data_IF_451362434415
#
_entry.id   IF_451362434415
#
_cell.length_a   1.000
_cell.length_b   1.000
_cell.length_c   1.000
_cell.angle_alpha   90.00
_cell.angle_beta   90.00
_cell.angle_gamma   90.00
#
_symmetry.space_group_name_H-M   'P 1'
#
loop_
_entity.id
_entity.type
_entity.pdbx_description
1 polymer ?
#
# COMPACT_ATOMS: atom_id res chain seq x y z
N UNK A 1 -5.83 -0.49 10.84
CA UNK A 1 -4.32 -0.79 10.77
C UNK A 1 -3.77 -2.16 10.79
N UNK A 2 -3.03 -2.32 9.92
CA UNK A 2 -2.41 -4.15 10.33
C UNK A 2 -1.09 -3.62 10.54
N UNK A 3 -0.47 -5.39 11.32
CA UNK A 3 1.08 -4.87 12.22
C UNK A 3 1.15 -6.28 11.45
N UNK A 4 2.53 -6.18 11.88
CA UNK A 4 3.62 -7.51 11.76
C UNK A 4 4.60 -7.23 12.88
N UNK A 5 5.12 -8.13 13.65
CA UNK A 5 6.21 -8.39 14.61
C UNK A 5 6.01 -6.62 15.40
N UNK A 6 4.64 -6.78 15.99
CA UNK A 6 4.45 -5.26 16.45
C UNK A 6 4.84 -4.17 15.78
N UNK A 7 4.78 -4.17 14.53
CA UNK A 7 5.33 -2.53 14.02
C UNK A 7 4.38 -2.37 12.58
N UNK A 8 3.14 -1.27 12.22
CA UNK A 8 3.03 -1.10 11.25
C UNK A 8 3.55 -0.35 9.85
N UNK A 9 3.97 -1.86 9.19
CA UNK A 9 4.48 -1.45 8.19
C UNK A 9 4.03 -1.11 7.01
N UNK A 10 4.38 -0.48 5.91
CA UNK A 10 4.14 0.32 4.99
C UNK A 10 4.39 -0.64 3.27
N UNK A 11 5.51 -1.23 3.31
CA UNK A 11 5.91 -1.46 2.11
C UNK A 11 5.53 -3.05 1.44
N UNK A 12 5.91 -3.95 0.91
CA UNK A 12 4.72 -4.87 -0.04
C UNK A 12 4.89 -6.42 0.01
N UNK A 13 6.18 -7.02 1.47
CA UNK A 13 6.38 -7.75 2.03
C UNK A 13 5.74 -7.73 3.35
N UNK A 14 5.47 -7.12 3.80
CA UNK A 14 4.84 -7.36 5.22
C UNK A 14 3.98 -6.24 5.76
N UNK A 15 3.78 -5.02 4.83
CA UNK A 15 3.08 -4.26 5.42
C UNK A 15 1.99 -4.03 3.93
N UNK A 16 1.40 -2.84 4.42
CA UNK A 16 -0.18 -2.25 4.00
C UNK A 16 -0.14 -2.10 2.48
N UNK A 17 0.76 -1.62 1.55
CA UNK A 17 1.00 -1.96 -0.02
C UNK A 17 0.92 -3.21 -0.33
N UNK A 18 1.23 -4.31 0.40
CA UNK A 18 1.15 -5.41 0.17
C UNK A 18 -0.64 -5.96 -0.03
N UNK A 19 -0.95 -5.88 1.33
CA UNK A 19 -2.60 -6.02 1.55
C UNK A 19 -3.14 -5.29 0.51
N UNK A 20 -3.07 -4.52 0.42
CA UNK A 20 -4.03 -3.47 -0.28
C UNK A 20 -4.00 -3.70 -2.10
N UNK A 21 -2.39 -3.76 -2.61
CA UNK A 21 -2.74 -4.06 -3.60
C UNK A 21 -3.12 -5.62 -3.99
N UNK A 22 -2.85 -6.83 -3.15
CA UNK A 22 -3.70 -7.81 -3.32
C UNK A 22 -5.38 -7.58 -3.21
N UNK A 23 -5.62 -7.42 -2.20
CA UNK A 23 -7.41 -6.47 -2.40
C UNK A 23 -7.68 -6.23 -3.76
N UNK A 24 -7.12 -5.10 -4.27
CA UNK A 24 -7.49 -4.55 -5.40
C UNK A 24 -7.35 -5.08 -6.55
N UNK A 25 -6.50 -5.78 -6.28
CA UNK A 25 -6.52 -6.76 -7.79
C UNK A 25 -7.69 -7.74 -7.80
N UNK A 26 -7.84 -8.22 -6.59
CA UNK A 26 -9.11 -9.41 -6.54
C UNK A 26 -10.01 -8.61 -7.01
N UNK A 27 -10.83 -7.19 -6.23
CA UNK A 27 -11.35 -6.67 -6.23
C UNK A 27 -12.06 -6.10 -7.77
N UNK A 28 -11.17 -6.38 -8.49
CA UNK A 28 -11.26 -6.34 -10.13
C UNK A 28 -12.19 -7.65 -11.00
N UNK A 29 -12.02 -8.48 -10.28
CA UNK A 29 -12.85 -9.59 -10.86
C UNK A 29 -14.27 -9.11 -10.79
N UNK A 30 -14.85 -9.81 -12.09
CA UNK A 30 -16.88 -9.46 -11.73
C UNK A 30 -17.14 -10.40 -11.01
N UNK A 31 -16.65 -11.46 -10.63
CA UNK A 31 -17.39 -12.34 -9.38
C UNK A 31 -17.41 -11.53 -7.77
N UNK A 32 -16.59 -9.85 -7.79
CA UNK A 32 -16.26 -9.53 -6.42
C UNK A 32 -16.95 -7.85 -6.68
N UNK A 33 -17.73 -7.95 -7.77
CA UNK A 33 -18.18 -6.41 -8.27
C UNK A 33 -19.36 -6.06 -7.30
N UNK A 34 -19.84 -6.95 -6.20
CA UNK A 34 -20.34 -6.45 -4.95
C UNK A 34 -19.50 -6.32 -4.18
N UNK A 35 -18.63 -5.92 -4.19
CA UNK A 35 -17.24 -5.16 -3.06
C UNK A 35 -17.28 -3.98 -3.34
N UNK A 36 -17.46 -3.41 -4.57
CA UNK A 36 -17.26 -2.19 -5.10
C UNK A 36 -17.75 -1.25 -3.98
N UNK A 37 -18.55 -0.83 -3.18
CA UNK A 37 -18.73 0.20 -2.06
C UNK A 37 -17.63 0.06 -0.98
N UNK A 38 -17.40 -1.54 -0.90
CA UNK A 38 -16.07 -2.00 0.15
C UNK A 38 -14.65 -0.93 -0.59
N UNK A 39 -14.94 -1.44 -2.08
CA UNK A 39 -13.46 -0.49 -2.27
C UNK A 39 -13.33 1.15 -1.90
N UNK A 40 -14.77 1.21 -2.41
CA UNK A 40 -14.70 3.06 -2.35
C UNK A 40 -14.66 3.75 -1.19
N UNK A 41 -14.91 2.65 0.33
CA UNK A 41 -15.36 3.37 1.20
C UNK A 41 -13.83 3.11 2.20
N UNK A 42 -13.12 2.07 1.89
CA UNK A 42 -11.46 1.70 2.60
C UNK A 42 -10.81 1.28 1.72
N UNK A 43 -10.53 0.77 0.85
CA UNK A 43 -9.34 0.28 -0.71
C UNK A 43 -8.65 1.92 -1.07
N UNK A 44 -9.83 2.73 -1.63
CA UNK A 44 -9.25 3.71 -1.59
C UNK A 44 -8.52 5.18 -1.14
N UNK A 45 -9.47 5.18 -0.05
CA UNK A 45 -8.73 6.17 1.23
C UNK A 45 -7.22 5.54 1.79
N UNK A 46 -7.38 4.17 1.78
CA UNK A 46 -6.34 3.48 2.32
C UNK A 46 -5.08 3.89 1.06
N UNK A 47 -5.32 3.89 -0.07
CA UNK A 47 -4.07 3.76 -0.91
C UNK A 47 -3.76 5.86 -1.09
N UNK A 48 -5.24 6.23 -1.27
CA UNK A 48 -4.42 7.82 -0.80
C UNK A 48 -3.85 8.20 0.32
N UNK A 49 -3.73 7.48 1.87
CA UNK A 49 -3.41 7.66 2.73
C UNK A 49 -1.86 6.93 2.66
N UNK A 50 -1.79 5.67 2.10
CA UNK A 50 -0.27 5.47 1.48
C UNK A 50 0.58 6.63 0.77
N UNK A 51 0.12 6.55 -0.62
CA UNK A 51 0.32 8.21 -1.20
C UNK A 51 1.07 9.11 -0.30
N UNK A 52 0.08 9.62 0.72
CA UNK A 52 0.95 11.04 1.85
C UNK A 52 2.04 10.38 2.43
N UNK A 53 2.56 9.31 2.89
CA UNK A 53 3.58 8.70 3.15
C UNK A 53 4.69 8.79 2.63
N UNK A 54 4.87 9.55 1.00
CA UNK A 54 5.93 10.25 0.38
C UNK A 54 6.96 10.58 0.72
N UNK A 55 8.20 10.28 0.96
CA UNK A 55 9.07 11.45 1.20
C UNK A 55 9.58 12.40 0.27
N UNK A 56 10.34 13.05 1.11
CA UNK A 56 10.53 14.38 0.21
C UNK A 56 11.75 14.31 -1.61
N UNK A 57 12.38 12.82 -1.26
CA UNK A 57 13.10 12.13 -2.24
C UNK A 57 11.98 11.10 -3.36
N UNK A 58 10.82 11.39 -3.18
CA UNK A 58 9.93 10.42 -3.70
C UNK A 58 9.74 8.93 -3.26
N UNK A 59 11.04 8.43 -2.65
CA UNK A 59 10.33 7.28 -1.84
C UNK A 59 9.32 7.36 -0.67
N UNK A 60 9.42 6.26 0.05
CA UNK A 60 8.37 5.75 0.64
C UNK A 60 9.03 5.19 2.05
N UNK A 61 8.02 5.59 3.23
CA UNK A 61 8.36 4.52 4.69
C UNK A 61 8.21 3.83 4.78
N UNK A 62 8.93 2.90 5.54
CA UNK A 62 9.06 1.97 5.92
C UNK A 62 7.76 1.23 6.44
N UNK A 63 7.61 1.95 7.54
CA UNK A 63 6.10 2.22 8.43
C UNK A 63 6.02 3.01 9.33
N UNK A 64 4.95 3.60 9.69
CA UNK A 64 5.04 4.66 10.42
C UNK A 64 5.53 5.41 10.84
N UNK A 65 6.04 4.43 11.99
CA UNK A 65 7.57 5.10 13.19
C UNK A 65 8.26 5.88 12.27
N UNK A 66 8.55 5.16 11.50
CA UNK A 66 10.30 5.66 10.43
C UNK A 66 10.24 6.48 9.79
N UNK A 67 10.71 7.73 9.98
CA UNK A 67 10.97 8.42 8.96
C UNK A 67 12.15 8.17 8.22
N UNK A 68 13.20 7.48 8.32
CA UNK A 68 14.30 7.27 7.44
C UNK A 68 14.52 6.79 5.95
N UNK A 69 15.02 7.49 4.89
CA UNK A 69 15.20 7.68 3.55
C UNK A 69 16.20 6.80 3.35
N UNK A 70 16.16 5.69 3.23
CA UNK A 70 17.70 4.49 2.81
C UNK A 70 17.28 3.01 2.28
N UNK A 71 15.73 2.87 2.56
CA UNK A 71 15.36 1.67 1.75
C UNK A 71 14.91 1.38 0.68
N UNK A 72 15.34 1.30 -0.75
CA UNK A 72 14.95 1.08 -1.76
C UNK A 72 14.64 -0.17 -2.56
N UNK A 73 13.29 -0.90 -1.35
CA UNK A 73 13.83 -2.38 -1.97
C UNK A 73 12.22 -2.60 -2.35
N UNK A 74 11.61 -4.14 -2.67
CA UNK A 74 10.36 -4.31 -3.05
C UNK A 74 9.65 -4.37 -1.35
N UNK A 75 10.52 -4.80 -0.59
CA UNK A 75 9.96 -5.22 1.01
C UNK A 75 9.63 -3.89 1.27
N UNK A 76 10.15 -2.97 1.40
CA UNK A 76 10.45 -1.36 1.84
C UNK A 76 10.84 -0.31 1.10
N UNK A 77 9.89 0.43 0.78
CA UNK A 77 10.63 1.79 -0.16
C UNK A 77 9.45 1.44 -1.13
N UNK A 78 10.31 2.87 -2.30
CA UNK A 78 9.37 3.06 -3.60
C UNK A 78 8.99 1.54 -4.93
N UNK A 79 10.24 0.77 -4.83
CA UNK A 79 9.96 -0.52 -5.47
C UNK A 79 8.79 -0.98 -5.53
N UNK A 80 8.47 -1.36 -3.78
CA UNK A 80 7.46 -2.37 -3.28
C UNK A 80 6.20 -1.83 -4.00
N UNK A 81 6.04 -0.03 -3.39
CA UNK A 81 4.52 0.74 -3.71
C UNK A 81 4.35 0.89 -5.28
N UNK A 82 5.17 0.57 -6.31
CA UNK A 82 4.89 0.58 -7.69
C UNK A 82 3.95 0.12 -7.78
N UNK A 83 3.91 -1.17 -7.46
CA UNK A 83 2.98 -1.72 -7.58
C UNK A 83 1.41 -1.62 -7.37
N UNK A 84 1.45 -1.47 -5.91
CA UNK A 84 0.30 -0.75 -5.43
C UNK A 84 -0.03 0.53 -6.31
N UNK A 85 0.93 1.25 -6.96
CA UNK A 85 -0.14 2.56 -7.48
C UNK A 85 -0.26 2.42 -9.04
N UNK A 86 0.89 0.69 -9.52
CA UNK A 86 0.39 0.79 -10.82
C UNK A 86 -0.68 0.27 -10.89
N UNK A 87 -1.26 -0.19 -10.32
CA UNK A 87 -2.78 -1.24 -10.07
C UNK A 87 -3.73 -0.27 -9.36
N UNK A 88 -3.45 0.64 -8.46
CA UNK A 88 -4.64 1.31 -8.21
C UNK A 88 -4.95 2.57 -9.31
N UNK A 89 -4.24 3.20 -10.24
CA UNK A 89 -4.58 4.07 -11.44
C UNK A 89 -4.59 3.22 -13.03
N UNK A 90 -4.59 2.20 -12.79
CA UNK A 90 -4.91 1.36 -14.06
C UNK A 90 -5.81 1.85 -14.68
#
# INVERSE_FOLDING_TARGET
>A
MYQWYKTEYLGAAHGLSGIVHRLLKVTQHESFAHLRPYVDSHLIPTVEYLKSKRLASGNYMSSNDSKSDRLVQWCHGASGFAYLFSEAYQ
#
